data_IF_127577794715
#
_entry.id   IF_127577794715
#
_cell.length_a   1.000
_cell.length_b   1.000
_cell.length_c   1.000
_cell.angle_alpha   90.00
_cell.angle_beta   90.00
_cell.angle_gamma   90.00
#
_symmetry.space_group_name_H-M   'P 1'
#
loop_
_entity.id
_entity.type
_entity.pdbx_description
1 polymer ?
#
# COMPACT_ATOMS: atom_id res chain seq x y z
N UNK A 1 -4.63 -3.15 -11.29
CA UNK A 1 -5.44 -3.63 -9.91
C UNK A 1 -6.47 -3.54 -9.84
N UNK A 2 -7.32 -4.44 -9.62
CA UNK A 2 -9.09 -4.48 -9.28
C UNK A 2 -8.97 -5.71 -8.01
N UNK A 3 -8.22 -4.39 -7.08
CA UNK A 3 -8.49 -5.41 -5.93
C UNK A 3 -9.09 -4.14 -4.84
N UNK A 4 -10.77 -4.50 -3.87
CA UNK A 4 -11.13 -3.86 -3.21
C UNK A 4 -10.66 -3.77 -2.00
N UNK A 5 -11.06 -3.20 -0.87
CA UNK A 5 -10.62 -2.89 0.56
C UNK A 5 -9.95 -3.84 1.21
N UNK A 6 -11.03 -5.45 1.27
CA UNK A 6 -11.40 -6.67 1.75
C UNK A 6 -9.77 -7.24 1.35
N UNK A 7 -9.81 -7.01 -0.01
CA UNK A 7 -8.60 -7.95 -0.79
C UNK A 7 -6.93 -7.03 -0.39
N UNK A 8 -7.15 -6.18 -0.36
CA UNK A 8 -6.22 -5.38 0.48
C UNK A 8 -5.83 -5.49 1.36
N UNK A 9 -6.76 -5.92 2.56
CA UNK A 9 -6.56 -6.00 4.20
C UNK A 9 -6.33 -7.41 4.16
N UNK A 10 -7.06 -8.45 3.19
CA UNK A 10 -6.70 -9.87 3.27
C UNK A 10 -4.99 -10.09 2.98
N UNK A 11 -4.30 -9.36 1.78
CA UNK A 11 -3.25 -9.08 1.34
C UNK A 11 -2.31 -8.58 2.88
N UNK A 12 -2.57 -7.52 3.55
CA UNK A 12 -1.65 -6.55 4.57
C UNK A 12 -2.00 -8.36 5.51
N UNK A 13 -2.70 -8.60 6.17
CA UNK A 13 -3.00 -9.95 7.13
C UNK A 13 -1.87 -10.82 6.27
N UNK A 14 -1.83 -10.95 5.20
CA UNK A 14 -0.84 -12.45 4.57
C UNK A 14 0.63 -12.12 4.95
N UNK A 15 0.72 -11.27 4.33
CA UNK A 15 2.24 -10.42 4.81
C UNK A 15 2.54 -9.93 6.26
N UNK A 16 1.82 -9.27 6.43
CA UNK A 16 2.20 -9.05 8.38
C UNK A 16 1.57 -9.73 9.26
N UNK A 17 0.76 -10.36 9.14
CA UNK A 17 0.07 -11.65 10.21
C UNK A 17 -1.08 -10.73 10.74
N UNK A 18 -1.19 -9.21 10.98
CA UNK A 18 -2.23 -8.58 11.30
C UNK A 18 -2.09 -6.96 10.14
N UNK A 19 -3.69 -6.85 10.47
CA UNK A 19 -3.84 -5.05 10.51
C UNK A 19 -3.72 -4.30 11.22
N UNK A 20 -2.78 -3.54 11.55
CA UNK A 20 -2.11 -2.91 12.92
C UNK A 20 -3.41 -1.66 12.70
N UNK A 21 -3.54 -1.20 13.90
CA UNK A 21 -4.82 0.03 14.10
C UNK A 21 -3.50 1.77 13.80
N UNK A 22 -4.35 2.11 14.09
CA UNK A 22 -3.81 3.74 13.22
C UNK A 22 -2.16 3.30 12.21
N UNK A 23 -2.45 2.78 11.58
CA UNK A 23 -1.97 2.53 10.38
C UNK A 23 -2.54 2.27 8.90
N UNK A 24 -1.59 3.25 8.00
CA UNK A 24 -1.80 3.44 6.24
C UNK A 24 -0.88 1.94 5.94
N UNK A 25 -1.74 1.41 4.85
CA UNK A 25 -0.72 0.94 3.65
C UNK A 25 -0.97 0.97 2.59
N UNK A 26 0.01 1.19 1.55
CA UNK A 26 0.10 1.55 0.47
C UNK A 26 0.21 0.57 -0.83
N UNK A 27 -0.57 0.80 -1.60
CA UNK A 27 -0.49 -0.07 -2.81
C UNK A 27 -0.23 0.41 -4.23
N UNK A 28 0.56 0.16 -4.98
CA UNK A 28 0.69 0.59 -6.12
C UNK A 28 0.30 -0.86 -7.00
N UNK A 29 -0.15 0.16 -8.73
CA UNK A 29 -0.11 -1.15 -9.67
C UNK A 29 1.55 -1.17 -10.52
N UNK A 30 1.94 -2.53 -10.62
CA UNK A 30 3.25 -2.62 -11.92
C UNK A 30 3.36 -1.20 -12.75
N UNK A 31 2.45 -0.64 -13.01
CA UNK A 31 2.39 0.28 -14.56
C UNK A 31 2.49 1.82 -13.27
N UNK A 32 2.70 1.91 -11.91
CA UNK A 32 2.53 2.82 -11.17
C UNK A 32 1.46 4.22 -11.35
N UNK A 33 0.33 3.71 -12.09
CA UNK A 33 -0.48 4.80 -12.51
C UNK A 33 -1.95 5.08 -11.32
N UNK A 34 -2.27 3.69 -10.68
CA UNK A 34 -2.90 3.79 -9.88
C UNK A 34 -2.32 3.50 -8.28
N UNK A 35 -2.75 4.47 -7.62
CA UNK A 35 -2.19 3.96 -6.01
C UNK A 35 -3.87 3.73 -4.95
N UNK A 36 -3.77 3.15 -3.88
CA UNK A 36 -4.33 2.88 -3.15
C UNK A 36 -4.12 2.97 -1.48
N UNK A 37 -4.36 3.88 -0.97
CA UNK A 37 -3.79 3.80 0.59
C UNK A 37 -5.13 3.25 1.32
N UNK A 38 -4.88 1.88 2.19
CA UNK A 38 -5.92 1.39 3.16
C UNK A 38 -5.31 1.91 4.30
N UNK A 39 -6.19 2.53 4.99
CA UNK A 39 -5.97 2.67 6.22
C UNK A 39 -6.91 2.31 7.39
N UNK A 40 -6.49 1.15 8.65
CA UNK A 40 -6.68 0.92 10.08
C UNK A 40 -7.19 2.04 10.64
N UNK A 41 -8.22 2.85 11.42
CA UNK A 41 -8.07 4.26 11.42
C UNK A 41 -8.27 3.66 13.16
N UNK A 42 -8.54 2.44 13.81
CA UNK A 42 -8.58 2.00 14.91
C UNK A 42 -9.68 1.49 15.13
N UNK A 43 -11.24 2.16 14.60
CA UNK A 43 -12.63 1.62 14.48
C UNK A 43 -13.09 1.28 13.50
N UNK A 44 -12.37 1.17 12.25
CA UNK A 44 -12.57 0.74 11.01
C UNK A 44 -11.28 0.89 10.09
N UNK A 45 -11.93 0.41 8.76
CA UNK A 45 -10.24 0.38 7.62
C UNK A 45 -11.28 1.03 6.53
N UNK A 46 -10.72 1.89 6.29
CA UNK A 46 -11.49 2.99 5.08
C UNK A 46 -10.02 2.51 3.83
N UNK A 47 -10.39 3.01 2.72
CA UNK A 47 -9.41 2.67 1.56
C UNK A 47 -9.62 4.48 0.53
N UNK A 48 -8.58 4.93 0.53
CA UNK A 48 -8.41 5.79 -0.77
C UNK A 48 -8.09 5.48 -2.19
N UNK A 49 -8.11 5.83 -2.92
CA UNK A 49 -7.90 5.19 -4.64
C UNK A 49 -7.36 6.95 -5.14
N UNK A 50 -6.39 6.56 -5.86
CA UNK A 50 -5.89 7.67 -6.76
C UNK A 50 -5.75 6.94 -8.21
N UNK A 51 -5.40 7.74 -9.51
CA UNK A 51 -5.40 7.08 -10.47
C UNK A 51 -4.61 8.61 -11.12
N UNK A 52 -3.65 8.41 -11.62
CA UNK A 52 -3.12 9.46 -12.79
C UNK A 52 -3.57 9.62 -14.06
N UNK A 53 -4.34 10.26 -14.68
CA UNK A 53 -4.43 10.57 -15.89
C UNK A 53 -3.34 10.12 -17.09
N UNK A 54 -2.24 10.94 -16.43
CA UNK A 54 -0.31 11.18 -17.40
C UNK A 54 0.26 10.82 -16.41
N UNK A 55 1.42 10.31 -16.61
CA UNK A 55 2.03 10.29 -15.86
C UNK A 55 2.37 8.92 -14.79
N UNK A 56 3.11 8.50 -14.01
CA UNK A 56 3.81 7.51 -12.97
C UNK A 56 3.82 8.14 -11.36
N UNK A 57 3.35 7.41 -11.02
CA UNK A 57 4.14 7.90 -9.23
C UNK A 57 5.40 7.24 -9.32
N UNK A 58 6.24 7.50 -8.33
CA UNK A 58 7.72 7.01 -8.05
C UNK A 58 7.10 6.61 -6.91
N UNK A 59 7.93 4.97 -7.15
CA UNK A 59 7.91 4.48 -5.90
C UNK A 59 9.12 3.29 -5.22
N UNK A 60 9.58 3.50 -4.06
CA UNK A 60 10.22 3.32 -3.98
C UNK A 60 11.31 1.97 -4.40
N UNK A 61 12.26 1.97 -4.74
CA UNK A 61 13.20 0.87 -5.79
C UNK A 61 13.50 0.42 -4.68
N UNK A 62 14.19 -0.87 -3.93
CA UNK A 62 15.11 -1.38 -3.35
C UNK A 62 16.46 -1.57 -3.79
N UNK A 63 16.75 -1.13 -4.50
CA UNK A 63 17.90 -0.46 -5.50
C UNK A 63 18.72 0.43 -5.51
N UNK A 64 18.48 1.50 -3.95
CA UNK A 64 18.97 2.77 -4.01
C UNK A 64 19.50 2.97 -2.66
N UNK A 65 20.45 2.74 -1.67
CA UNK A 65 20.78 3.06 -0.73
C UNK A 65 19.70 3.68 0.13
N UNK A 66 19.36 2.96 1.07
CA UNK A 66 19.08 3.21 2.83
C UNK A 66 18.50 4.54 2.92
N UNK A 67 17.80 5.52 3.77
CA UNK A 67 18.06 5.88 4.95
C UNK A 67 16.91 4.95 6.11
N UNK A 68 18.35 4.30 7.05
CA UNK A 68 17.95 4.00 8.05
C UNK A 68 17.23 4.97 9.26
N UNK A 69 16.13 4.05 9.66
CA UNK A 69 14.95 4.98 10.09
C UNK A 69 13.28 5.20 9.55
N UNK A 70 12.92 3.99 9.47
CA UNK A 70 11.46 4.20 9.39
C UNK A 70 10.99 2.69 9.34
N UNK A 71 9.80 1.75 10.41
CA UNK A 71 9.33 0.64 9.67
C UNK A 71 9.04 0.97 8.20
N UNK A 72 8.71 1.30 7.23
CA UNK A 72 8.25 1.58 5.93
C UNK A 72 7.67 -0.07 5.87
N UNK A 73 6.34 -0.43 6.54
CA UNK A 73 5.09 -1.26 5.95
C UNK A 73 4.49 -0.96 4.30
N UNK A 74 5.52 -0.85 3.63
CA UNK A 74 5.23 -0.65 2.05
C UNK A 74 5.77 -1.89 1.27
N UNK A 75 5.46 -2.90 1.84
CA UNK A 75 5.69 -4.57 1.40
C UNK A 75 4.68 -4.87 0.89
N UNK A 76 3.44 -4.95 -0.52
CA UNK A 76 2.62 -5.85 -0.82
C UNK A 76 2.63 -5.19 -2.01
N UNK A 77 3.44 -5.55 -3.21
CA UNK A 77 3.46 -5.70 -4.36
C UNK A 77 2.22 -6.61 -4.63
N UNK A 78 1.04 -6.45 -5.63
CA UNK A 78 -0.07 -7.68 -5.76
C UNK A 78 0.72 -7.45 -7.31
N UNK A 79 0.96 -8.80 -7.37
CA UNK A 79 1.40 -10.16 -8.74
C UNK A 79 0.56 -9.53 -9.82
#
# INVERSE_FOLDING_TARGET
MRAGAERLLACVVQVFGAAQAHHGYLFANARGTRIKLLVHDGFGVWCAARRLNVGRFIWPSTTGAMPSCCPMSACCQPA
#
